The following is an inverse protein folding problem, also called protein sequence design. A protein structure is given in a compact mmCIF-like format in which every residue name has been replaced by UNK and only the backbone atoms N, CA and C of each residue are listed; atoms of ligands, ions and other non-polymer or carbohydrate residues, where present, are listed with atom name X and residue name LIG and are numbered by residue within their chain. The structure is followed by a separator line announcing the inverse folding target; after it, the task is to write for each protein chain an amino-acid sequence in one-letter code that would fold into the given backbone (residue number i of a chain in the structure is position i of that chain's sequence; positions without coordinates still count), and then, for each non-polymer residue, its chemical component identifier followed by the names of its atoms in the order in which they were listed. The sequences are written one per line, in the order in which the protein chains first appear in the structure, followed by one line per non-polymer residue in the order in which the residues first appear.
data_IF_363071346617
#
_entry.id   IF_363071346617
#
_cell.length_a   1.000
_cell.length_b   1.000
_cell.length_c   1.000
_cell.angle_alpha   90.00
_cell.angle_beta   90.00
_cell.angle_gamma   90.00
#
_symmetry.space_group_name_H-M   'P 1'
#
loop_
_entity.id
_entity.type
_entity.pdbx_description
1 polymer ?
#
# COMPACT_ATOMS: atom_id res chain seq x y z
N UNK A 1 -6.71 5.07 -51.17
CA UNK A 1 -6.13 4.85 -49.81
C UNK A 1 -7.25 4.11 -49.08
N UNK A 2 -6.96 3.06 -48.62
CA UNK A 2 -7.10 2.07 -47.93
C UNK A 2 -7.01 2.66 -46.16
N UNK A 3 -8.24 2.60 -45.66
CA UNK A 3 -7.94 2.83 -44.30
C UNK A 3 -8.15 2.04 -43.48
N UNK A 4 -6.60 1.61 -42.75
CA UNK A 4 -6.75 0.36 -41.87
C UNK A 4 -7.28 1.09 -40.39
N UNK A 5 -8.03 -0.25 -39.34
CA UNK A 5 -8.92 0.22 -38.32
C UNK A 5 -7.67 0.14 -36.91
N UNK A 6 -7.81 1.10 -36.23
CA UNK A 6 -6.90 1.08 -35.17
C UNK A 6 -7.73 0.28 -33.92
N UNK A 7 -6.72 -0.89 -33.63
CA UNK A 7 -7.33 -1.78 -32.43
C UNK A 7 -6.76 -1.34 -31.35
N UNK A 8 -7.69 -1.22 -30.83
CA UNK A 8 -7.40 -0.51 -28.87
C UNK A 8 -7.20 -1.83 -28.31
N UNK A 9 -5.96 -2.15 -27.87
CA UNK A 9 -5.82 -2.85 -26.60
C UNK A 9 -6.14 -1.97 -25.16
N UNK A 10 -6.79 -2.75 -25.27
CA UNK A 10 -7.57 -2.55 -23.45
C UNK A 10 -6.18 -3.60 -21.95
N UNK A 11 -5.52 -3.06 -22.18
CA UNK A 11 -4.74 -3.61 -20.97
C UNK A 11 -5.63 -3.38 -19.63
N UNK A 12 -5.68 -4.48 -18.83
CA UNK A 12 -6.53 -4.27 -18.05
C UNK A 12 -5.60 -4.61 -16.40
N UNK A 13 -4.89 -3.63 -16.21
CA UNK A 13 -3.72 -3.64 -14.42
C UNK A 13 -5.06 -4.06 -13.50
N UNK A 14 -4.86 -4.86 -13.21
CA UNK A 14 -5.58 -5.43 -11.82
C UNK A 14 -4.76 -5.11 -10.72
N UNK A 15 -5.18 -3.99 -10.08
CA UNK A 15 -4.62 -3.68 -8.66
C UNK A 15 -4.86 -4.57 -7.83
N UNK A 16 -3.93 -5.06 -7.03
CA UNK A 16 -4.30 -6.39 -5.86
C UNK A 16 -4.81 -6.19 -4.74
N UNK A 17 -3.91 -4.68 -4.51
CA UNK A 17 -3.87 -4.63 -3.41
C UNK A 17 -5.07 -3.85 -2.21
N UNK A 18 -6.37 -4.27 -2.89
CA UNK A 18 -7.35 -3.88 -2.32
C UNK A 18 -8.52 -4.38 -1.83
N UNK A 19 -8.07 -5.73 -0.98
CA UNK A 19 -9.05 -6.61 -0.93
C UNK A 19 -8.76 -6.83 0.75
N UNK A 20 -9.13 -6.04 1.73
CA UNK A 20 -9.54 -6.01 3.00
C UNK A 20 -10.82 -6.01 3.46
N UNK A 21 -11.72 -6.95 3.33
CA UNK A 21 -13.45 -6.72 3.25
C UNK A 21 -12.83 -7.26 5.33
N UNK A 22 -13.74 -6.01 5.49
CA UNK A 22 -13.60 -5.92 7.76
C UNK A 22 -15.03 -6.76 7.50
N UNK A 23 -14.80 -8.01 8.32
CA UNK A 23 -16.31 -9.18 8.39
C UNK A 23 -16.83 -8.21 9.88
N UNK A 24 -18.57 -8.25 9.10
CA UNK A 24 -19.14 -7.80 10.31
C UNK A 24 -19.69 -8.90 11.17
N UNK A 25 -19.25 -8.90 11.93
CA UNK A 25 -18.87 -9.66 13.59
C UNK A 25 -20.35 -9.57 13.70
N UNK A 26 -21.61 -10.09 13.68
CA UNK A 26 -23.22 -10.06 13.92
C UNK A 26 -23.17 -10.50 15.57
N UNK A 27 -23.67 -9.57 16.28
CA UNK A 27 -23.86 -9.92 18.16
C UNK A 27 -25.04 -10.47 17.85
N UNK A 28 -25.18 -12.12 18.70
CA UNK A 28 -25.87 -12.42 19.38
C UNK A 28 -25.90 -12.76 20.62
N UNK A 29 -26.49 -12.28 21.50
CA UNK A 29 -27.57 -12.81 22.32
C UNK A 29 -26.85 -13.77 23.59
N UNK A 30 -26.76 -13.47 24.91
CA UNK A 30 -26.99 -13.69 26.37
C UNK A 30 -27.18 -15.73 26.36
N UNK A 31 -26.38 -15.51 27.18
CA UNK A 31 -26.81 -16.34 29.13
C UNK A 31 -26.03 -17.52 28.84
N UNK A 32 -25.90 -17.62 30.43
CA UNK A 32 -25.42 -18.26 31.74
C UNK A 32 -23.77 -18.19 32.36
N UNK A 33 -23.50 -17.77 33.26
CA UNK A 33 -23.87 -17.69 34.62
C UNK A 33 -22.94 -18.90 35.62
N UNK A 34 -21.84 -18.80 35.65
CA UNK A 34 -21.15 -19.37 36.96
C UNK A 34 -20.30 -18.96 37.51
N UNK A 35 -20.00 -18.46 39.34
CA UNK A 35 -18.80 -17.60 39.70
C UNK A 35 -17.33 -18.61 39.25
N UNK A 36 -16.29 -18.42 38.97
CA UNK A 36 -15.05 -18.86 39.08
C UNK A 36 -14.47 -18.36 39.98
N UNK A 37 -14.31 -19.34 41.18
CA UNK A 37 -12.96 -18.61 42.34
C UNK A 37 -11.51 -18.42 41.63
N UNK A 38 -10.88 -16.90 42.40
CA UNK A 38 -9.79 -16.32 42.21
C UNK A 38 -8.96 -17.38 43.37
N UNK A 39 -7.96 -17.98 42.65
CA UNK A 39 -6.79 -18.82 43.53
C UNK A 39 -5.64 -17.32 43.09
N UNK A 40 -5.49 -16.87 43.83
CA UNK A 40 -4.47 -15.98 43.87
C UNK A 40 -2.81 -16.84 44.21
N UNK A 41 -2.34 -17.37 43.67
CA UNK A 41 -1.06 -17.74 43.64
C UNK A 41 0.00 -16.37 43.46
N UNK A 42 1.22 -15.93 44.32
CA UNK A 42 2.13 -14.95 43.99
C UNK A 42 2.80 -16.23 43.95
N UNK A 43 4.07 -15.80 42.70
CA UNK A 43 4.70 -16.60 42.27
C UNK A 43 6.26 -15.49 41.77
N UNK A 44 6.94 -15.19 43.25
CA UNK A 44 8.25 -14.81 42.74
C UNK A 44 8.81 -14.82 42.07
N UNK A 45 8.92 -14.06 40.78
CA UNK A 45 9.99 -14.21 39.83
C UNK A 45 11.10 -13.48 40.13
N UNK A 46 12.27 -14.08 40.04
CA UNK A 46 13.87 -13.53 40.01
C UNK A 46 13.93 -12.42 39.33
N UNK A 47 14.10 -11.53 39.28
CA UNK A 47 15.12 -10.41 38.75
C UNK A 47 16.29 -10.35 38.23
N UNK A 48 16.26 -11.58 36.83
CA UNK A 48 17.53 -11.06 35.97
C UNK A 48 17.13 -10.85 34.86
N UNK A 49 17.81 -9.90 34.98
CA UNK A 49 17.71 -8.72 33.60
C UNK A 49 18.93 -9.31 32.96
N UNK A 50 18.13 -10.45 31.85
CA UNK A 50 19.03 -10.63 30.32
C UNK A 50 18.88 -8.99 29.58
N UNK A 51 20.14 -8.35 29.21
CA UNK A 51 19.90 -7.46 28.29
C UNK A 51 19.18 -8.03 26.52
N UNK A 52 18.22 -7.08 26.71
CA UNK A 52 17.73 -7.57 25.25
C UNK A 52 18.17 -6.60 24.51
N UNK A 53 19.39 -7.67 23.66
CA UNK A 53 19.48 -7.89 22.64
C UNK A 53 18.68 -7.94 21.55
N UNK A 54 18.13 -6.68 20.90
CA UNK A 54 17.16 -7.27 20.11
C UNK A 54 17.83 -8.15 19.08
N UNK A 55 17.91 -9.19 18.72
CA UNK A 55 18.24 -9.86 17.84
C UNK A 55 17.42 -10.23 17.11
N UNK A 56 16.93 -9.33 16.17
CA UNK A 56 16.16 -8.82 14.92
C UNK A 56 16.42 -10.03 14.21
N UNK A 57 15.77 -11.41 14.01
CA UNK A 57 16.28 -12.16 13.19
C UNK A 57 15.79 -11.93 11.76
N UNK A 58 16.76 -11.86 11.18
CA UNK A 58 16.19 -11.27 9.45
C UNK A 58 14.84 -11.87 9.43
N UNK A 59 13.57 -11.56 8.99
CA UNK A 59 12.54 -12.16 8.66
C UNK A 59 12.46 -12.49 6.95
N UNK A 60 13.13 -13.48 7.18
CA UNK A 60 12.51 -14.35 5.95
C UNK A 60 11.10 -14.50 5.44
N UNK A 61 10.71 -14.37 4.59
CA UNK A 61 9.55 -14.27 4.27
C UNK A 61 8.63 -16.20 4.27
N UNK A 62 7.46 -15.92 5.17
CA UNK A 62 6.78 -16.98 5.47
C UNK A 62 7.09 -17.96 4.37
N UNK A 63 7.00 -19.04 4.84
CA UNK A 63 6.64 -20.30 3.82
C UNK A 63 5.01 -20.55 3.28
N UNK A 64 4.71 -20.44 2.42
CA UNK A 64 3.55 -20.61 1.01
C UNK A 64 3.22 -19.36 0.82
N UNK A 65 3.97 -17.73 1.54
CA UNK A 65 4.13 -16.58 1.41
C UNK A 65 4.50 -16.35 -0.53
N UNK A 66 3.95 -15.47 -1.02
CA UNK A 66 4.67 -14.78 -1.96
C UNK A 66 5.57 -13.44 -1.87
N UNK A 67 6.44 -13.36 -3.12
CA UNK A 67 7.75 -12.55 -3.28
C UNK A 67 7.34 -12.10 -4.60
N UNK A 68 7.96 -10.68 -4.72
CA UNK A 68 8.29 -10.27 -6.30
C UNK A 68 10.38 -10.84 -6.25
N UNK A 69 10.15 -11.38 -7.53
CA UNK A 69 11.60 -11.87 -8.25
C UNK A 69 12.12 -10.68 -9.21
N UNK A 70 13.20 -9.75 -9.33
CA UNK A 70 13.76 -9.58 -10.27
C UNK A 70 15.32 -10.27 -11.20
N UNK A 71 14.95 -10.86 -11.99
CA UNK A 71 16.50 -11.16 -12.95
C UNK A 71 16.43 -10.68 -14.55
N UNK A 72 17.51 -10.79 -14.50
CA UNK A 72 17.64 -10.15 -15.70
C UNK A 72 16.97 -8.81 -16.39
N UNK A 73 16.61 -7.74 -15.50
CA UNK A 73 16.07 -6.47 -15.05
C UNK A 73 14.28 -6.92 -15.53
N UNK A 74 14.19 -8.27 -15.78
CA UNK A 74 12.79 -8.50 -15.88
C UNK A 74 12.17 -8.27 -14.24
N UNK A 75 10.90 -8.26 -13.78
CA UNK A 75 10.66 -8.49 -12.33
C UNK A 75 8.93 -9.49 -12.64
N UNK A 76 9.20 -10.43 -12.20
CA UNK A 76 7.62 -11.13 -11.49
C UNK A 76 7.20 -11.06 -10.33
N UNK A 77 6.32 -10.61 -10.21
CA UNK A 77 5.81 -10.21 -9.12
C UNK A 77 4.87 -11.55 -8.40
N UNK A 78 4.49 -12.93 -8.55
CA UNK A 78 3.77 -13.92 -8.00
C UNK A 78 4.81 -14.94 -7.85
N UNK A 79 6.06 -15.41 -7.29
CA UNK A 79 6.47 -15.76 -7.00
C UNK A 79 6.54 -16.86 -5.60
N UNK A 80 6.22 -18.19 -5.22
CA UNK A 80 5.73 -18.93 -4.56
C UNK A 80 6.70 -19.44 -3.46
N UNK A 81 6.83 -18.60 -2.10
CA UNK A 81 7.98 -19.56 -1.08
C UNK A 81 7.41 -20.65 -0.88
N UNK A 82 8.07 -21.72 -1.49
CA UNK A 82 7.86 -23.15 -0.95
C UNK A 82 8.19 -23.69 0.18
N UNK A 83 9.90 -23.09 0.76
CA UNK A 83 10.63 -23.06 1.71
C UNK A 83 11.64 -22.49 1.88
N UNK A 84 11.93 -21.90 3.58
CA UNK A 84 12.47 -20.55 3.75
C UNK A 84 13.53 -21.19 5.04
N UNK A 85 14.49 -21.30 5.30
CA UNK A 85 15.45 -22.40 5.90
C UNK A 85 16.89 -21.48 6.15
N UNK A 86 17.16 -20.72 6.83
CA UNK A 86 18.78 -19.87 7.08
C UNK A 86 19.11 -18.68 6.34
N UNK A 87 19.30 -19.57 5.25
CA UNK A 87 20.04 -18.25 4.41
C UNK A 87 19.74 -18.67 3.11
N UNK A 88 18.94 -20.08 3.35
CA UNK A 88 18.49 -20.52 1.52
C UNK A 88 16.87 -20.95 1.67
N UNK A 89 16.45 -20.37 0.51
CA UNK A 89 14.81 -20.24 0.09
C UNK A 89 14.75 -20.83 -1.25
N UNK A 90 13.58 -21.77 -1.00
CA UNK A 90 13.19 -22.28 -2.36
C UNK A 90 12.01 -21.65 -2.58
N UNK A 91 11.73 -21.35 -4.13
CA UNK A 91 11.02 -20.86 -4.59
C UNK A 91 10.24 -21.80 -5.55
N UNK A 92 9.05 -21.38 -5.71
CA UNK A 92 8.65 -21.40 -7.06
C UNK A 92 7.33 -20.90 -8.08
N UNK A 93 7.99 -21.10 -9.38
CA UNK A 93 7.85 -19.70 -10.05
C UNK A 93 7.10 -20.39 -11.65
N UNK A 94 6.42 -19.92 -12.62
CA UNK A 94 6.52 -20.42 -13.61
C UNK A 94 7.64 -20.62 -14.84
N UNK A 95 7.49 -21.74 -15.91
CA UNK A 95 8.83 -22.00 -16.50
C UNK A 95 9.39 -21.06 -17.27
N UNK A 96 8.84 -20.15 -18.01
CA UNK A 96 9.25 -19.51 -18.91
C UNK A 96 9.97 -18.21 -17.74
N UNK A 97 10.12 -18.21 -16.09
CA UNK A 97 10.67 -16.79 -15.97
C UNK A 97 11.88 -17.71 -14.79
N UNK A 98 11.91 -18.69 -15.20
CA UNK A 98 13.12 -19.82 -13.87
C UNK A 98 14.21 -18.94 -14.08
N UNK A 99 15.24 -18.56 -13.08
CA UNK A 99 16.56 -18.18 -14.00
C UNK A 99 17.50 -19.26 -13.87
N UNK A 100 18.79 -19.20 -14.69
CA UNK A 100 19.53 -20.10 -14.56
C UNK A 100 20.49 -20.09 -13.10
N UNK A 101 20.75 -21.81 -13.37
CA UNK A 101 21.51 -22.05 -12.12
C UNK A 101 23.27 -20.37 -12.16
N UNK A 102 23.38 -20.02 -10.95
CA UNK A 102 24.94 -19.60 -10.43
C UNK A 102 24.07 -17.68 -11.17
N UNK A 103 22.63 -17.60 -11.15
CA UNK A 103 22.44 -16.13 -11.80
C UNK A 103 22.07 -15.51 -10.40
N UNK A 104 22.47 -13.85 -10.44
CA UNK A 104 21.76 -13.50 -8.98
C UNK A 104 20.29 -12.92 -9.55
N UNK A 105 20.12 -12.77 -8.37
CA UNK A 105 18.73 -12.24 -7.99
C UNK A 105 18.14 -11.27 -6.84
N UNK A 106 17.09 -10.31 -7.50
CA UNK A 106 16.78 -9.75 -6.06
C UNK A 106 15.56 -9.87 -5.87
N UNK A 107 15.32 -10.45 -4.46
CA UNK A 107 13.58 -10.74 -3.76
C UNK A 107 13.34 -9.74 -3.08
N UNK A 108 11.84 -9.35 -3.35
CA UNK A 108 10.94 -8.58 -2.43
C UNK A 108 10.09 -8.70 -1.93
N UNK A 109 10.03 -8.53 -0.17
CA UNK A 109 8.59 -9.62 -0.17
C UNK A 109 8.28 -8.05 1.05
N UNK A 110 6.90 -8.30 1.45
CA UNK A 110 6.35 -7.35 2.61
C UNK A 110 7.26 -7.51 3.97
N UNK A 111 7.30 -6.05 4.09
CA UNK A 111 7.75 -6.05 5.42
C UNK A 111 6.66 -5.47 6.50
N UNK A 112 6.61 -6.44 7.83
CA UNK A 112 5.86 -5.40 8.66
C UNK A 112 6.26 -5.35 9.82
N UNK A 113 5.53 -3.73 9.85
CA UNK A 113 4.38 -3.24 9.68
C UNK A 113 4.25 -2.23 8.30
N UNK A 114 5.18 -1.85 7.81
CA UNK A 114 5.38 -0.67 6.65
C UNK A 114 6.50 -1.35 5.70
N UNK A 115 6.72 -1.15 4.51
CA UNK A 115 7.51 -1.22 3.58
C UNK A 115 7.77 -2.66 2.97
N UNK A 116 8.89 -2.80 1.94
CA UNK A 116 9.12 -3.69 1.72
C UNK A 116 10.46 -4.40 1.63
N UNK A 117 11.03 -5.41 2.49
CA UNK A 117 12.39 -6.14 2.18
C UNK A 117 12.61 -6.04 0.75
N UNK A 118 14.30 -6.05 0.51
CA UNK A 118 14.86 -6.16 -1.22
C UNK A 118 16.26 -7.22 -0.23
N UNK A 119 16.28 -8.10 -0.90
CA UNK A 119 17.55 -8.61 -0.31
C UNK A 119 18.29 -9.54 -1.90
N UNK A 120 19.79 -9.56 -1.93
CA UNK A 120 20.13 -9.95 -3.49
C UNK A 120 20.07 -11.60 -2.87
N UNK A 121 19.80 -12.27 -3.89
CA UNK A 121 20.45 -13.56 -3.93
C UNK A 121 21.38 -14.41 -4.89
N UNK A 122 21.55 -15.24 -4.90
CA UNK A 122 21.94 -16.38 -6.03
C UNK A 122 21.52 -17.55 -5.94
N UNK A 123 21.32 -18.27 -7.28
CA UNK A 123 20.72 -19.12 -7.98
C UNK A 123 21.64 -20.24 -8.03
N UNK A 124 21.19 -21.03 -6.87
CA UNK A 124 22.37 -22.62 -6.74
C UNK A 124 21.62 -23.77 -7.61
N UNK A 125 20.52 -23.48 -7.00
CA UNK A 125 20.12 -25.19 -7.92
C UNK A 125 18.53 -24.69 -8.52
N UNK A 126 18.21 -25.57 -9.76
CA UNK A 126 16.99 -25.04 -10.44
C UNK A 126 16.47 -26.90 -10.97
N UNK A 127 15.08 -27.17 -10.38
CA UNK A 127 14.70 -28.18 -10.45
C UNK A 127 13.08 -28.26 -11.40
N UNK A 128 13.30 -28.00 -12.22
CA UNK A 128 11.66 -27.79 -13.03
C UNK A 128 11.53 -26.26 -12.86
N UNK A 129 10.37 -25.91 -12.29
CA UNK A 129 9.66 -25.10 -11.80
C UNK A 129 10.41 -24.89 -10.40
N UNK A 130 11.00 -25.53 -9.23
CA UNK A 130 11.80 -24.88 -8.33
C UNK A 130 12.64 -24.21 -7.90
N UNK A 131 13.35 -23.12 -7.84
CA UNK A 131 14.40 -22.43 -7.31
C UNK A 131 14.93 -22.29 -6.22
N UNK A 132 16.35 -22.82 -6.07
CA UNK A 132 17.09 -22.52 -4.58
C UNK A 132 17.88 -21.45 -5.01
N UNK A 133 17.69 -20.60 -3.94
CA UNK A 133 18.06 -19.16 -3.69
C UNK A 133 18.97 -19.09 -2.73
N UNK A 134 20.53 -18.89 -2.56
CA UNK A 134 20.88 -18.20 -1.32
C UNK A 134 21.08 -16.72 -0.98
N UNK A 135 20.73 -16.42 -0.35
CA UNK A 135 20.43 -15.17 0.20
C UNK A 135 21.86 -14.27 0.08
N UNK A 136 22.22 -13.42 0.22
CA UNK A 136 23.35 -12.46 0.69
C UNK A 136 23.07 -11.35 0.75
N UNK A 137 24.51 -11.15 1.73
CA UNK A 137 24.41 -9.90 2.83
C UNK A 137 22.60 -9.76 3.77
N UNK A 138 22.54 -8.52 4.45
CA UNK A 138 21.19 -8.10 5.00
C UNK A 138 20.13 -7.86 3.92
N UNK A 139 18.89 -8.10 4.62
CA UNK A 139 17.66 -7.42 3.75
C UNK A 139 17.76 -5.81 3.94
N UNK A 140 17.72 -5.33 2.76
CA UNK A 140 17.17 -3.74 3.09
C UNK A 140 15.91 -3.39 3.07
N UNK A 141 15.42 -2.56 4.23
CA UNK A 141 14.20 -1.97 4.07
C UNK A 141 13.93 -0.56 2.64
N UNK A 142 12.90 -1.42 1.83
CA UNK A 142 12.78 -0.25 0.89
C UNK A 142 11.12 0.10 1.17
N UNK A 143 11.39 1.36 1.57
CA UNK A 143 9.84 2.12 1.89
C UNK A 143 9.79 2.61 0.46
N UNK A 144 9.01 1.53 -0.14
CA UNK A 144 7.93 2.33 -1.72
C UNK A 144 7.74 3.85 -1.84
N UNK A 145 7.44 4.48 -0.93
CA UNK A 145 7.13 6.19 -1.05
C UNK A 145 8.39 6.79 -0.36
N UNK A 146 8.57 7.95 -1.42
CA UNK A 146 9.32 8.70 -0.53
C UNK A 146 8.56 10.01 -0.06
N UNK A 147 7.28 9.48 -0.20
CA UNK A 147 6.60 10.89 0.88
C UNK A 147 5.51 10.13 1.86
N UNK A 148 5.03 10.43 3.01
CA UNK A 148 4.47 9.50 3.97
C UNK A 148 3.00 10.20 3.67
N UNK A 149 2.21 9.53 3.35
CA UNK A 149 0.93 9.62 3.69
C UNK A 149 0.34 9.49 4.51
N UNK A 150 -1.02 10.26 4.55
CA UNK A 150 -2.28 9.91 5.93
C UNK A 150 -3.49 11.13 5.35
N UNK A 151 -4.17 11.77 6.39
CA UNK A 151 -5.53 12.52 6.28
C UNK A 151 -6.29 11.32 6.18
N UNK A 152 -6.80 12.32 5.61
CA UNK A 152 -8.37 11.59 5.31
C UNK A 152 -9.57 12.23 5.96
N UNK A 153 -11.01 12.93 5.27
CA UNK A 153 -11.93 13.58 5.40
C UNK A 153 -12.25 15.02 5.40
N UNK A 154 -10.57 15.19 4.71
CA UNK A 154 -10.49 16.73 4.72
C UNK A 154 -11.67 17.27 3.38
N UNK A 155 -12.14 18.38 3.41
CA UNK A 155 -12.53 18.95 2.24
C UNK A 155 -11.97 19.33 1.56
N UNK A 156 -12.26 19.40 -0.10
CA UNK A 156 -11.27 19.48 -1.20
C UNK A 156 -12.37 20.52 -1.92
N UNK A 157 -11.47 21.16 -2.69
CA UNK A 157 -12.01 22.03 -4.06
C UNK A 157 -11.66 22.03 -4.88
N UNK A 158 -12.02 21.57 -6.12
CA UNK A 158 -11.12 21.63 -7.77
C UNK A 158 -12.04 22.17 -8.45
N UNK A 159 -11.53 22.97 -8.99
CA UNK A 159 -11.33 24.44 -10.37
C UNK A 159 -10.32 24.32 -11.42
N UNK A 160 -11.51 23.99 -12.67
CA UNK A 160 -11.31 23.49 -13.68
C UNK A 160 -11.45 24.68 -14.74
N UNK A 161 -10.66 24.98 -15.64
CA UNK A 161 -10.90 25.71 -16.49
C UNK A 161 -12.38 25.02 -17.32
N UNK A 162 -13.52 26.74 -17.47
CA UNK A 162 -14.66 25.96 -18.32
C UNK A 162 -15.57 25.64 -17.59
N UNK A 163 -15.49 24.72 -16.29
CA UNK A 163 -15.74 24.28 -15.54
C UNK A 163 -16.48 24.59 -14.11
N UNK A 164 -17.47 24.60 -13.66
CA UNK A 164 -17.97 24.34 -12.28
C UNK A 164 -17.34 24.15 -11.34
N UNK A 165 -17.44 24.65 -10.49
CA UNK A 165 -15.64 24.25 -9.01
C UNK A 165 -16.90 22.91 -8.68
N UNK A 166 -16.12 21.85 -8.01
CA UNK A 166 -16.66 20.94 -7.75
C UNK A 166 -16.22 20.36 -6.12
N UNK A 167 -16.88 20.05 -5.72
CA UNK A 167 -16.66 19.86 -3.99
C UNK A 167 -16.62 18.46 -3.98
N UNK A 168 -15.58 17.97 -3.01
CA UNK A 168 -15.30 16.89 -3.05
C UNK A 168 -14.25 16.23 -1.26
N UNK A 169 -14.07 15.15 -1.46
CA UNK A 169 -13.54 14.59 -0.09
C UNK A 169 -12.39 13.66 -0.24
N UNK A 170 -11.19 14.14 0.62
CA UNK A 170 -9.95 13.64 0.55
C UNK A 170 -9.90 12.17 1.02
N UNK A 171 -9.43 11.09 0.75
CA UNK A 171 -9.23 9.83 1.33
C UNK A 171 -7.71 9.61 1.85
N UNK A 172 -6.97 9.95 1.12
CA UNK A 172 -5.23 10.26 1.45
C UNK A 172 -4.68 11.17 1.02
N UNK A 173 -3.83 11.72 1.30
CA UNK A 173 -2.66 13.08 0.66
C UNK A 173 -1.17 12.95 1.18
N UNK A 174 -0.51 13.30 1.00
CA UNK A 174 0.52 13.43 0.70
C UNK A 174 1.66 14.74 0.17
N UNK A 175 2.73 15.20 0.46
CA UNK A 175 3.70 16.50 -0.09
C UNK A 175 3.66 16.53 -1.47
N UNK A 176 3.00 15.31 -2.76
CA UNK A 176 3.49 15.78 -3.72
C UNK A 176 1.78 15.07 -4.87
N UNK A 177 0.85 14.24 -3.29
CA UNK A 177 -0.21 13.67 -4.60
C UNK A 177 -1.17 13.56 -3.28
N UNK A 178 -2.33 14.18 -3.94
CA UNK A 178 -3.95 13.23 -3.29
C UNK A 178 -4.94 12.37 -4.10
N UNK A 179 -5.30 11.70 -3.00
CA UNK A 179 -6.34 10.81 -3.55
C UNK A 179 -7.89 11.32 -2.99
N UNK A 180 -8.88 11.64 -3.79
CA UNK A 180 -9.65 12.40 -3.40
C UNK A 180 -10.82 11.69 -4.14
N UNK A 181 -12.39 11.92 -3.85
CA UNK A 181 -13.21 11.25 -3.88
C UNK A 181 -14.70 12.83 -4.44
N UNK A 182 -14.72 12.71 -5.73
CA UNK A 182 -16.11 13.67 -6.05
C UNK A 182 -16.84 13.08 -6.47
N UNK A 183 -18.30 13.80 -6.61
CA UNK A 183 -19.42 12.91 -7.48
C UNK A 183 -20.01 14.31 -8.53
N UNK A 184 -20.72 13.68 -9.41
CA UNK A 184 -21.20 14.45 -10.67
C UNK A 184 -19.64 14.94 -11.41
N UNK A 185 -18.75 14.67 -11.54
CA UNK A 185 -17.57 14.76 -12.34
C UNK A 185 -17.20 14.05 -13.08
N UNK A 186 -16.96 14.67 -14.89
CA UNK A 186 -16.38 13.95 -15.50
C UNK A 186 -14.71 14.39 -15.18
N UNK A 187 -13.91 13.07 -14.96
CA UNK A 187 -12.47 13.59 -15.30
C UNK A 187 -11.49 12.68 -15.93
N UNK A 188 -10.55 12.76 -16.38
CA UNK A 188 -9.81 11.91 -17.39
C UNK A 188 -8.12 12.28 -16.92
N UNK A 189 -7.35 11.06 -17.27
CA UNK A 189 -6.14 10.92 -16.64
C UNK A 189 -5.00 12.02 -17.99
N UNK A 190 -4.77 12.90 -17.33
CA UNK A 190 -4.15 14.08 -17.72
C UNK A 190 -4.62 15.14 -17.99
N UNK A 191 -6.02 15.55 -16.92
CA UNK A 191 -6.54 16.52 -17.14
C UNK A 191 -5.65 17.30 -15.71
N UNK A 192 -5.86 19.07 -16.22
CA UNK A 192 -5.10 19.52 -15.43
C UNK A 192 -6.47 20.45 -14.46
N UNK A 193 -6.12 21.08 -13.27
CA UNK A 193 -6.84 21.57 -12.21
C UNK A 193 -6.09 22.71 -11.13
N UNK A 194 -6.69 23.15 -10.49
CA UNK A 194 -6.60 23.69 -9.30
C UNK A 194 -7.28 23.26 -8.14
N UNK A 195 -6.65 22.20 -7.16
CA UNK A 195 -7.06 21.60 -5.87
C UNK A 195 -7.07 22.41 -4.57
N UNK A 196 -8.28 23.12 -3.71
CA UNK A 196 -7.80 23.63 -2.66
C UNK A 196 -8.13 22.89 -1.71
N UNK A 197 -7.90 22.28 -0.50
CA UNK A 197 -7.78 21.86 0.59
C UNK A 197 -7.72 22.35 1.88
N UNK A 198 -8.78 21.99 2.73
CA UNK A 198 -8.88 22.27 4.05
C UNK A 198 -8.04 21.05 5.07
N UNK A 199 -6.85 21.48 5.85
CA UNK A 199 -6.06 20.82 6.38
C UNK A 199 -5.38 21.97 7.62
N UNK A 200 -6.83 21.21 8.61
CA UNK A 200 -6.76 21.94 10.02
C UNK A 200 -7.85 23.02 10.05
N UNK A 201 -6.97 24.03 10.24
CA UNK A 201 -7.22 25.66 10.03
C UNK A 201 -6.66 26.48 9.08
N UNK A 202 -6.27 26.10 8.32
CA UNK A 202 -5.54 26.40 6.78
C UNK A 202 -6.01 25.90 5.41
N UNK A 203 -6.19 26.73 4.62
CA UNK A 203 -6.53 26.06 3.48
C UNK A 203 -4.82 26.30 2.62
N UNK A 204 -4.94 25.06 1.50
CA UNK A 204 -3.79 25.23 1.10
C UNK A 204 -4.40 24.84 -0.56
N UNK A 205 -3.54 25.24 -1.58
CA UNK A 205 -4.14 24.97 -3.04
C UNK A 205 -3.26 25.52 -4.45
N UNK A 206 -3.26 24.26 -4.98
CA UNK A 206 -2.16 23.36 -5.71
C UNK A 206 -2.96 23.11 -6.84
N UNK A 207 -1.70 23.97 -8.31
CA UNK A 207 -1.82 23.33 -9.33
C UNK A 207 -1.97 22.03 -9.44
N UNK A 208 -2.54 21.13 -10.33
CA UNK A 208 -2.48 19.36 -10.07
C UNK A 208 -2.99 18.97 -11.23
N UNK A 209 -1.91 17.68 -11.67
CA UNK A 209 -2.48 17.15 -12.98
C UNK A 209 -3.33 15.33 -12.25
N UNK A 210 -4.35 15.20 -12.83
CA UNK A 210 -5.09 13.56 -13.06
C UNK A 210 -4.38 12.91 -13.50
N UNK A 211 -3.60 11.64 -12.26
CA UNK A 211 -2.55 10.59 -12.72
C UNK A 211 -3.56 9.54 -13.35
N UNK A 212 -4.46 9.20 -12.02
CA UNK A 212 -5.72 8.09 -12.36
C UNK A 212 -6.93 8.43 -11.80
N UNK A 213 -7.69 7.89 -12.48
CA UNK A 213 -9.25 7.89 -12.27
C UNK A 213 -10.01 6.96 -12.44
N UNK A 214 -10.57 6.39 -11.15
CA UNK A 214 -11.54 5.52 -10.99
C UNK A 214 -13.08 5.89 -11.29
N UNK A 215 -14.05 5.95 -12.03
CA UNK A 215 -15.17 6.34 -12.61
C UNK A 215 -16.37 5.05 -11.86
N UNK A 216 -16.98 4.98 -11.35
CA UNK A 216 -18.46 3.87 -11.04
C UNK A 216 -19.63 4.90 -11.06
N UNK A 217 -20.72 4.79 -11.54
CA UNK A 217 -21.85 4.80 -11.52
C UNK A 217 -22.77 4.26 -11.00
N UNK A 218 -23.57 4.68 -9.73
CA UNK A 218 -24.45 3.81 -9.24
C UNK A 218 -25.36 3.10 -9.98
N UNK A 219 -25.41 2.01 -9.77
CA UNK A 219 -26.14 1.17 -10.62
C UNK A 219 -27.77 0.90 -10.30
N UNK A 220 -27.65 1.15 -9.00
CA UNK A 220 -29.57 0.27 -8.02
C UNK A 220 -29.66 0.99 -6.91
N UNK A 221 -30.51 1.87 -6.80
CA UNK A 221 -32.04 1.07 -7.94
C UNK A 221 -32.51 1.69 -8.27
N UNK A 222 -32.14 3.20 -8.64
CA UNK A 222 -31.94 4.22 -9.64
C UNK A 222 -30.47 4.49 -10.06
N UNK A 223 -30.47 5.00 -10.90
CA UNK A 223 -29.40 5.71 -11.89
C UNK A 223 -28.83 6.89 -10.76
N UNK A 224 -27.82 6.52 -10.01
CA UNK A 224 -27.44 7.41 -9.32
C UNK A 224 -26.15 8.44 -9.63
N UNK A 225 -25.84 9.47 -8.44
CA UNK A 225 -24.82 10.16 -9.20
C UNK A 225 -23.27 9.45 -9.66
N UNK A 226 -22.71 10.14 -10.49
CA UNK A 226 -21.37 9.77 -10.84
C UNK A 226 -20.26 9.61 -9.33
N UNK A 227 -19.83 8.60 -9.78
CA UNK A 227 -19.03 8.78 -8.41
C UNK A 227 -17.56 8.14 -9.03
N UNK A 228 -16.68 9.24 -9.00
CA UNK A 228 -15.08 9.60 -9.22
C UNK A 228 -14.20 9.56 -7.82
N UNK A 229 -13.54 8.92 -7.64
CA UNK A 229 -12.26 8.85 -7.05
C UNK A 229 -10.74 8.84 -7.94
N UNK A 230 -10.46 9.79 -7.81
CA UNK A 230 -9.09 10.18 -8.39
C UNK A 230 -7.82 10.30 -7.56
N UNK A 231 -6.16 10.13 -8.42
CA UNK A 231 -5.01 10.58 -7.63
C UNK A 231 -4.91 11.61 -8.31
N UNK A 232 -4.56 12.61 -7.88
CA UNK A 232 -4.11 13.76 -8.79
C UNK A 232 -2.24 14.28 -8.12
N UNK A 233 -1.31 14.43 -9.10
CA UNK A 233 0.03 14.69 -8.71
C UNK A 233 -0.08 16.15 -8.86
N UNK A 234 0.46 16.76 -7.45
CA UNK A 234 0.71 18.42 -7.65
C UNK A 234 2.06 19.06 -8.14
N UNK A 235 1.49 19.87 -9.59
CA UNK A 235 3.04 20.50 -10.52
C UNK A 235 3.47 21.75 -9.87
N UNK A 236 4.62 21.45 -9.67
CA UNK A 236 5.67 22.82 -9.01
C UNK A 236 5.36 23.21 -7.45
N UNK A 237 4.80 22.42 -6.50
CA UNK A 237 4.74 22.97 -5.16
C UNK A 237 5.58 23.50 -4.73
N UNK A 238 4.89 24.81 -4.26
CA UNK A 238 6.22 26.01 -2.91
C UNK A 238 6.33 25.21 -2.01
N UNK A 239 7.52 24.97 -1.53
CA UNK A 239 7.76 24.32 -0.15
C UNK A 239 7.42 24.72 1.01
N UNK A 240 6.71 25.85 1.25
CA UNK A 240 5.98 26.33 2.14
C UNK A 240 4.64 25.65 2.12
N UNK A 241 3.79 25.55 1.45
CA UNK A 241 2.42 24.40 1.19
C UNK A 241 2.72 23.14 0.97
N UNK A 242 4.35 22.54 0.90
CA UNK A 242 4.65 20.74 1.11
C UNK A 242 4.63 20.94 2.72
N UNK A 243 5.25 21.74 3.23
CA UNK A 243 5.57 21.69 4.41
C UNK A 243 3.92 21.70 5.30
N UNK A 244 3.55 22.40 4.91
CA UNK A 244 1.97 22.50 5.70
C UNK A 244 1.69 21.16 5.77
N UNK A 245 1.13 20.46 4.96
CA UNK A 245 1.35 19.33 4.41
C UNK A 245 1.54 18.30 5.51
N UNK A 246 2.55 18.21 5.25
CA UNK A 246 3.88 17.36 6.13
C UNK A 246 3.39 17.66 7.59
N UNK A 247 3.46 18.77 7.95
CA UNK A 247 3.27 18.92 9.51
C UNK A 247 1.87 18.61 9.94
N UNK A 248 0.90 18.43 8.75
CA UNK A 248 -1.29 18.22 8.91
C UNK A 248 -0.52 16.51 9.47
N UNK A 249 -0.16 15.93 8.50
CA UNK A 249 -0.03 14.73 8.18
C UNK A 249 0.52 14.23 9.45
N UNK A 250 1.90 14.46 10.15
CA UNK A 250 2.33 14.17 11.23
C UNK A 250 1.96 14.19 12.45
N UNK A 251 0.86 15.04 12.62
CA UNK A 251 0.18 15.69 13.47
C UNK A 251 -1.12 14.64 13.44
N UNK A 252 -1.80 14.40 12.66
CA UNK A 252 -2.78 13.56 12.39
C UNK A 252 -2.48 12.13 13.02
N UNK A 253 -1.08 11.70 12.41
CA UNK A 253 -0.60 10.36 13.06
C UNK A 253 -0.15 10.25 13.76
N UNK A 254 0.53 11.14 14.58
CA UNK A 254 0.49 11.23 16.32
C UNK A 254 -0.40 11.28 16.97
N UNK A 255 -1.48 11.71 16.69
CA UNK A 255 -3.17 11.65 17.52
C UNK A 255 -3.75 9.92 17.68
N UNK A 256 -3.57 9.49 16.06
CA UNK A 256 -4.16 8.19 15.86
C UNK A 256 -3.61 7.33 16.61
N UNK A 257 -2.21 7.32 16.48
CA UNK A 257 -1.54 6.36 17.68
C UNK A 257 -1.99 6.39 19.18
N UNK A 258 -1.86 7.93 19.50
CA UNK A 258 -2.14 8.06 21.20
C UNK A 258 -3.54 7.08 21.23
N UNK A 259 -4.73 7.27 20.11
CA UNK A 259 -6.14 6.99 20.38
C UNK A 259 -5.87 5.26 20.59
N UNK A 260 -5.39 4.65 19.47
CA UNK A 260 -4.99 3.06 19.94
C UNK A 260 -4.63 2.88 20.95
N UNK A 261 -3.73 3.42 21.90
CA UNK A 261 -3.28 2.82 23.20
C UNK A 261 -4.15 3.03 24.55
N UNK A 262 -5.46 3.29 24.81
CA UNK A 262 -6.46 3.38 25.19
C UNK A 262 -7.41 2.34 24.99
#
# INVERSE_FOLDING_TARGET
MVSLPFIRLQVFDRDLAADHGTERIRARDRAYGGPVNLCRMAKDRDLSAEHPGTMSAPTLPPDGSYLEMTSYGETNPEVRVVHASGTVITLSLAMAHVPPANSTVELRWAAAPRGRYAQQGYVLAVDGNRVEVRFTGHPAVLQSRSYVRGGGGEPVVMSRPGHQDAAGTVHDMSERAVRAHFTDVELYPGDEMTLSIQVGDEVVSFPATTYKVNSMRQQVPVRGPLSVEMVAVFDDQEEVQARVIRRYIMRNQLMHRNRGND
#
